data_IF_416007825270
#
_entry.id   IF_416007825270
#
_cell.length_a   1.000
_cell.length_b   1.000
_cell.length_c   1.000
_cell.angle_alpha   90.00
_cell.angle_beta   90.00
_cell.angle_gamma   90.00
#
_symmetry.space_group_name_H-M   'P 1'
#
loop_
_entity.id
_entity.type
_entity.pdbx_description
1 polymer ?
#
# COMPACT_ATOMS: atom_id res chain seq x y z
N UNK A 1 -4.74 7.73 -13.23
CA UNK A 1 -4.97 6.43 -13.23
C UNK A 1 -5.87 5.97 -13.08
N UNK A 2 -6.62 5.30 -13.62
CA UNK A 2 -7.69 4.32 -12.99
C UNK A 2 -7.26 2.89 -12.53
N UNK A 3 -6.84 3.04 -11.51
CA UNK A 3 -7.08 1.42 -10.55
C UNK A 3 -8.59 0.74 -11.39
N UNK A 4 -8.72 0.61 -12.24
CA UNK A 4 -10.15 0.12 -12.98
C UNK A 4 -10.09 -1.43 -13.38
N UNK A 5 -9.95 -2.25 -12.46
CA UNK A 5 -9.77 -3.70 -12.68
C UNK A 5 -10.97 -4.92 -11.82
N UNK A 6 -11.58 -3.65 -10.92
CA UNK A 6 -13.14 -4.53 -10.35
C UNK A 6 -13.99 -3.40 -10.09
N UNK A 7 -15.05 -3.81 -10.64
CA UNK A 7 -15.99 -2.90 -10.55
C UNK A 7 -17.35 -4.09 -9.85
N UNK A 8 -16.72 -4.18 -8.45
CA UNK A 8 -17.47 -4.82 -7.93
C UNK A 8 -18.93 -3.95 -7.20
N UNK A 9 -19.92 -4.09 -7.86
CA UNK A 9 -21.62 -2.82 -7.23
C UNK A 9 -22.01 -3.61 -5.91
N UNK A 10 -20.75 -3.34 -4.86
CA UNK A 10 -21.46 -3.43 -3.37
C UNK A 10 -21.14 -2.45 -3.02
N UNK A 11 -21.27 -2.01 -2.27
CA UNK A 11 -20.81 -0.67 -1.12
C UNK A 11 -19.35 -0.63 -0.60
N UNK A 12 -19.05 0.45 -1.26
CA UNK A 12 -17.34 0.51 -1.53
C UNK A 12 -17.07 1.14 -0.06
N UNK A 13 -16.40 0.49 0.59
CA UNK A 13 -15.88 0.80 2.28
C UNK A 13 -15.28 2.66 2.13
N UNK A 14 -15.74 3.10 2.95
CA UNK A 14 -15.61 4.69 3.26
C UNK A 14 -14.14 4.87 3.74
N UNK A 15 -13.69 6.21 4.11
CA UNK A 15 -12.60 6.18 4.31
C UNK A 15 -12.38 6.09 6.02
N UNK A 16 -13.35 6.45 7.02
CA UNK A 16 -13.32 5.85 8.05
C UNK A 16 -13.60 4.51 8.33
N UNK A 17 -14.47 3.96 7.82
CA UNK A 17 -14.64 2.44 7.93
C UNK A 17 -12.86 1.94 7.04
N UNK A 18 -12.17 2.05 6.52
CA UNK A 18 -10.73 1.96 5.87
C UNK A 18 -9.81 2.14 7.18
N UNK A 19 -9.56 3.56 7.76
CA UNK A 19 -8.86 3.54 8.93
C UNK A 19 -9.57 2.45 10.11
N UNK A 20 -10.59 2.55 10.29
CA UNK A 20 -11.23 1.54 11.52
C UNK A 20 -10.71 -0.05 11.15
N UNK A 21 -10.98 -0.52 10.04
CA UNK A 21 -10.48 -1.66 9.53
C UNK A 21 -8.57 -1.82 9.72
N UNK A 22 -7.89 -1.30 9.39
CA UNK A 22 -6.74 -0.82 9.37
C UNK A 22 -6.10 -1.28 10.63
N UNK A 23 -6.51 0.05 11.76
CA UNK A 23 -6.78 -0.04 13.29
C UNK A 23 -6.95 -1.31 14.04
N UNK A 24 -8.04 -2.02 13.66
CA UNK A 24 -8.16 -3.10 13.78
C UNK A 24 -7.33 -4.25 13.46
N UNK A 25 -6.51 -4.32 12.61
CA UNK A 25 -5.78 -5.46 12.01
C UNK A 25 -4.56 -5.45 12.50
N UNK A 26 -3.98 -3.86 13.05
CA UNK A 26 -2.51 -3.36 13.82
C UNK A 26 -2.77 -4.17 15.55
N UNK A 27 -4.46 -4.39 15.56
CA UNK A 27 -4.37 -5.07 16.88
C UNK A 27 -3.48 -6.54 17.07
N UNK A 28 -3.76 -7.07 15.76
CA UNK A 28 -3.63 -8.55 15.65
C UNK A 28 -2.42 -9.06 16.03
N UNK A 29 -1.32 -8.05 16.44
CA UNK A 29 0.27 -8.61 16.73
C UNK A 29 0.99 -8.66 15.33
N UNK A 30 2.10 -8.73 15.24
CA UNK A 30 3.14 -9.46 14.43
C UNK A 30 3.73 -10.52 14.22
N UNK A 31 2.97 -11.71 13.20
CA UNK A 31 3.48 -12.58 13.09
C UNK A 31 4.88 -12.51 12.46
N UNK A 32 6.21 -13.24 13.00
CA UNK A 32 7.26 -12.74 11.98
C UNK A 32 7.51 -14.24 10.96
N UNK A 33 7.65 -13.52 9.91
CA UNK A 33 8.41 -14.05 8.42
C UNK A 33 7.73 -13.65 7.49
N UNK A 34 8.14 -14.29 6.34
CA UNK A 34 7.32 -13.55 4.86
C UNK A 34 5.88 -13.93 4.10
N UNK A 35 5.70 -15.34 5.34
CA UNK A 35 4.51 -16.27 4.43
C UNK A 35 3.61 -15.92 4.36
N UNK A 36 3.13 -15.17 4.92
CA UNK A 36 1.43 -14.32 4.98
C UNK A 36 2.02 -13.23 3.96
N UNK A 37 2.28 -12.33 3.55
CA UNK A 37 2.71 -11.55 2.62
C UNK A 37 2.96 -12.03 1.34
N UNK A 38 3.75 -13.04 1.14
CA UNK A 38 3.96 -13.75 -0.27
C UNK A 38 2.81 -14.67 -0.48
N UNK A 39 1.64 -15.17 0.63
CA UNK A 39 1.01 -15.40 0.09
C UNK A 39 -0.29 -14.53 -0.35
N UNK A 40 -0.35 -13.47 0.17
CA UNK A 40 -1.40 -12.24 0.10
C UNK A 40 -0.82 -11.50 -1.57
N UNK A 41 0.58 -11.29 -1.45
CA UNK A 41 1.12 -11.06 -2.81
C UNK A 41 0.35 -12.27 -4.47
N UNK A 42 0.95 -13.39 -3.86
CA UNK A 42 0.51 -14.49 -5.00
C UNK A 42 -0.82 -14.32 -5.22
N UNK A 43 -1.55 -13.78 -4.38
CA UNK A 43 -3.42 -14.12 -4.48
C UNK A 43 -3.79 -12.31 -5.20
N UNK A 44 -3.02 -11.76 -5.31
CA UNK A 44 -2.90 -10.35 -6.10
C UNK A 44 -2.19 -10.70 -7.13
N UNK A 45 -1.61 -11.71 -7.58
CA UNK A 45 -1.35 -11.87 -9.19
C UNK A 45 0.36 -11.50 -9.13
N UNK A 46 1.04 -11.18 -7.76
CA UNK A 46 2.78 -10.89 -7.95
C UNK A 46 2.81 -9.25 -8.28
N UNK A 47 2.17 -8.80 -8.11
CA UNK A 47 2.43 -7.69 -8.45
C UNK A 47 3.39 -6.83 -7.96
N UNK A 48 4.37 -6.89 -7.17
CA UNK A 48 5.72 -7.03 -6.75
C UNK A 48 6.79 -7.39 -8.19
N UNK A 49 6.62 -7.88 -8.54
CA UNK A 49 7.58 -9.09 -10.12
C UNK A 49 7.17 -7.83 -10.87
N UNK A 50 6.04 -7.12 -11.36
CA UNK A 50 6.05 -5.90 -12.49
C UNK A 50 7.23 -4.78 -12.12
N UNK A 51 7.47 -4.36 -10.72
CA UNK A 51 7.82 -3.33 -9.82
C UNK A 51 9.43 -3.06 -10.20
N UNK A 52 9.97 -1.82 -10.37
CA UNK A 52 11.38 -1.83 -9.55
C UNK A 52 11.54 -1.21 -8.31
N UNK A 53 12.35 -1.57 -7.45
CA UNK A 53 12.41 -0.90 -6.23
C UNK A 53 13.42 -0.13 -5.70
N UNK A 54 13.79 0.85 -5.31
CA UNK A 54 14.66 1.41 -4.53
C UNK A 54 14.28 1.48 -2.51
N UNK A 55 15.07 0.66 -1.99
CA UNK A 55 14.75 0.51 -0.63
C UNK A 55 15.53 1.31 0.10
N UNK A 56 15.17 2.44 0.70
CA UNK A 56 16.03 3.56 1.56
C UNK A 56 15.82 2.92 3.23
N UNK A 57 16.92 2.80 3.80
CA UNK A 57 16.74 2.65 5.12
C UNK A 57 17.83 3.23 5.64
N UNK A 58 17.94 3.56 7.37
CA UNK A 58 18.89 4.59 8.19
C UNK A 58 18.00 5.21 9.00
N UNK A 59 19.27 5.64 10.05
CA UNK A 59 18.17 6.75 11.14
C UNK A 59 18.33 7.94 10.95
N UNK A 60 18.77 7.95 9.62
CA UNK A 60 18.46 10.30 9.67
C UNK A 60 18.64 10.05 7.88
N UNK A 61 18.19 10.79 7.52
CA UNK A 61 18.21 11.67 6.09
C UNK A 61 17.43 11.07 5.45
N UNK A 62 16.66 9.79 5.57
CA UNK A 62 15.90 9.02 4.75
C UNK A 62 14.93 9.56 3.47
N UNK A 63 14.12 10.62 4.43
CA UNK A 63 13.09 11.71 3.73
C UNK A 63 13.81 12.34 2.45
N UNK A 64 14.82 12.90 3.07
CA UNK A 64 15.49 14.06 2.09
C UNK A 64 16.00 12.81 0.69
N UNK A 65 16.59 11.82 0.56
CA UNK A 65 17.10 10.91 0.11
C UNK A 65 16.35 10.50 -0.73
N UNK A 66 14.71 10.10 -0.19
CA UNK A 66 14.08 9.61 -1.27
C UNK A 66 13.17 11.12 -1.99
N UNK A 67 13.49 11.67 -1.41
CA UNK A 67 13.07 13.58 -2.21
C UNK A 67 14.08 13.26 -3.52
N UNK A 68 15.29 13.75 -3.34
CA UNK A 68 16.18 13.66 -4.07
C UNK A 68 16.36 12.58 -5.13
N UNK A 69 16.03 11.28 -5.33
CA UNK A 69 16.08 10.12 -6.01
C UNK A 69 14.67 10.36 -6.90
N UNK A 70 13.33 10.70 -5.85
CA UNK A 70 12.05 10.34 -6.47
C UNK A 70 11.61 11.33 -7.52
N UNK A 71 12.60 12.74 -7.31
CA UNK A 71 12.45 14.34 -8.50
C UNK A 71 13.52 13.43 -9.46
N UNK A 72 15.04 12.91 -9.02
CA UNK A 72 15.64 12.52 -10.87
C UNK A 72 15.33 11.68 -11.22
N UNK A 73 14.47 10.68 -11.29
CA UNK A 73 13.93 9.79 -11.89
C UNK A 73 12.73 10.13 -12.81
N UNK A 74 12.10 11.05 -11.71
CA UNK A 74 10.75 11.53 -12.24
C UNK A 74 11.44 12.28 -13.79
N UNK A 75 12.39 13.38 -13.52
CA UNK A 75 12.69 13.92 -14.06
C UNK A 75 13.54 13.12 -15.55
N UNK A 76 13.94 12.45 -14.89
CA UNK A 76 14.19 11.64 -15.92
C UNK A 76 12.80 10.81 -17.08
N UNK A 77 11.80 10.96 -16.58
CA UNK A 77 10.07 10.35 -17.48
C UNK A 77 9.98 9.00 -16.52
N UNK A 78 10.27 8.83 -15.53
CA UNK A 78 9.77 7.43 -14.84
C UNK A 78 8.74 7.90 -14.25
N UNK A 79 7.96 6.72 -14.08
CA UNK A 79 6.13 6.89 -13.13
C UNK A 79 6.99 7.05 -12.06
N UNK A 80 6.86 7.35 -10.37
CA UNK A 80 7.59 7.56 -9.32
C UNK A 80 6.41 6.94 -8.54
N UNK A 81 6.53 5.77 -7.70
CA UNK A 81 5.68 5.73 -6.33
C UNK A 81 7.00 5.82 -5.51
N UNK A 82 6.23 6.48 -4.24
CA UNK A 82 6.40 6.35 -2.85
C UNK A 82 5.86 5.62 -1.95
N UNK A 83 6.13 5.00 -1.41
CA UNK A 83 5.76 4.76 0.02
C UNK A 83 6.72 5.82 1.56
N UNK A 84 6.23 5.91 2.47
CA UNK A 84 6.76 6.87 3.23
C UNK A 84 5.76 6.63 4.58
N UNK A 85 7.34 6.07 5.88
CA UNK A 85 6.88 6.01 7.20
C UNK A 85 7.90 6.98 8.04
N UNK A 86 7.52 7.60 9.25
CA UNK A 86 6.30 7.93 9.49
C UNK A 86 4.94 9.04 8.86
N UNK A 87 3.92 8.54 9.51
CA UNK A 87 2.92 9.61 8.81
C UNK A 87 2.60 10.53 9.86
N UNK A 88 2.38 11.71 9.97
CA UNK A 88 1.76 13.19 10.85
C UNK A 88 0.95 12.92 10.59
N UNK A 89 -0.06 13.07 9.66
CA UNK A 89 -1.58 13.95 9.55
C UNK A 89 -2.67 13.02 8.89
N UNK A 90 -2.21 12.60 7.43
CA UNK A 90 -3.37 11.60 6.71
C UNK A 90 -2.33 10.28 6.37
N UNK A 91 -3.27 9.31 6.48
CA UNK A 91 -2.79 8.11 5.79
C UNK A 91 -2.48 8.19 4.26
N UNK A 92 -3.14 8.87 4.18
CA UNK A 92 -2.48 8.87 2.42
C UNK A 92 -1.35 9.45 1.87
N UNK A 93 -0.76 10.35 2.93
CA UNK A 93 0.64 10.93 2.76
C UNK A 93 1.57 9.95 2.23
N UNK A 94 1.42 8.79 3.08
CA UNK A 94 2.10 7.52 3.09
C UNK A 94 2.31 7.00 1.61
N UNK A 95 1.61 7.31 0.78
CA UNK A 95 1.40 6.90 -1.01
C UNK A 95 1.40 7.81 -1.75
N UNK A 96 1.79 8.14 -2.55
CA UNK A 96 2.31 8.96 -3.37
C UNK A 96 2.70 9.07 -5.16
N UNK A 97 2.01 8.75 -5.78
CA UNK A 97 2.34 8.81 -7.26
C UNK A 97 2.76 10.25 -7.93
N UNK A 98 3.82 10.19 -8.43
CA UNK A 98 4.69 11.82 -8.62
C UNK A 98 4.89 12.69 -7.57
N UNK A 99 4.23 13.73 -7.48
CA UNK A 99 3.58 15.07 -7.02
C UNK A 99 2.19 14.92 -5.80
N UNK A 100 1.75 13.41 -6.38
CA UNK A 100 0.42 13.51 -5.80
C UNK A 100 0.19 12.50 -4.79
N UNK A 101 -0.30 12.46 -3.73
CA UNK A 101 -0.48 11.71 -2.61
C UNK A 101 -2.25 11.34 -3.51
N UNK A 102 -2.25 9.81 -2.41
CA UNK A 102 -2.91 8.91 -3.32
C UNK A 102 -4.56 9.59 -2.85
N UNK A 103 -5.73 9.66 -3.50
CA UNK A 103 -6.86 10.09 -2.93
C UNK A 103 -7.51 8.90 -1.90
N UNK A 104 -8.48 8.92 -1.14
CA UNK A 104 -9.29 8.53 -0.03
C UNK A 104 -9.76 7.31 -0.99
N UNK A 105 -10.68 7.65 -2.49
CA UNK A 105 -11.25 6.86 -2.64
C UNK A 105 -10.16 5.60 -3.10
N UNK A 106 -9.39 5.79 -3.77
CA UNK A 106 -7.99 5.09 -4.52
C UNK A 106 -7.76 4.14 -3.41
N UNK A 107 -7.29 4.72 -1.95
CA UNK A 107 -6.84 3.98 -0.88
C UNK A 107 -7.85 2.77 -0.24
N UNK A 108 -9.41 3.37 -0.36
CA UNK A 108 -10.32 2.57 -0.08
C UNK A 108 -10.64 1.21 -0.86
N UNK A 109 -10.31 1.64 -2.25
CA UNK A 109 -10.63 0.28 -3.37
C UNK A 109 -9.54 -0.55 -3.18
N UNK A 110 -8.06 -0.18 -2.79
CA UNK A 110 -7.17 -0.75 -2.86
C UNK A 110 -7.21 -1.66 -1.61
N UNK A 111 -7.63 -0.82 -0.11
CA UNK A 111 -7.96 -1.94 0.75
C UNK A 111 -8.93 -2.81 0.80
N UNK A 112 -10.28 -2.81 0.57
CA UNK A 112 -11.40 -3.37 0.20
C UNK A 112 -10.90 -4.79 -0.60
N UNK A 113 -9.68 -4.91 -1.49
CA UNK A 113 -9.29 -5.93 -2.25
C UNK A 113 -8.42 -6.95 -1.63
N UNK A 114 -7.83 -5.66 -0.63
CA UNK A 114 -6.78 -6.36 0.25
C UNK A 114 -7.69 -7.43 1.60
N UNK A 115 -8.22 -6.77 1.70
CA UNK A 115 -9.16 -7.44 3.43
C UNK A 115 -9.91 -8.41 2.30
N UNK A 116 -10.47 -8.16 1.35
CA UNK A 116 -11.49 -9.82 0.72
C UNK A 116 -9.72 -11.20 0.82
N UNK A 117 -9.45 -10.64 0.28
CA UNK A 117 -7.99 -11.63 0.18
C UNK A 117 -7.24 -12.02 1.26
N UNK A 118 -7.17 -11.23 2.46
CA UNK A 118 -7.05 -11.82 3.75
C UNK A 118 -7.95 -12.66 4.43
N UNK A 119 -9.38 -11.83 4.77
CA UNK A 119 -10.24 -12.78 5.02
C UNK A 119 -10.13 -14.09 4.72
N UNK A 120 -10.37 -14.55 3.61
CA UNK A 120 -10.13 -15.89 2.71
C UNK A 120 -8.65 -16.40 2.27
N UNK A 121 -7.37 -15.84 2.94
CA UNK A 121 -6.63 -16.37 3.75
C UNK A 121 -6.56 -16.79 5.03
N UNK A 122 -7.10 -16.28 6.08
CA UNK A 122 -7.46 -16.79 7.43
C UNK A 122 -8.19 -17.68 7.34
N UNK A 123 -9.64 -18.06 6.68
CA UNK A 123 -10.33 -19.00 5.91
C UNK A 123 -9.37 -20.63 5.91
N UNK A 124 -8.11 -20.23 5.39
CA UNK A 124 -7.55 -21.26 4.45
C UNK A 124 -6.39 -21.25 6.09
N UNK A 125 -6.22 -20.76 7.05
CA UNK A 125 -5.46 -21.41 8.10
C UNK A 125 -4.13 -19.97 8.08
N UNK A 126 -4.54 -19.05 7.47
CA UNK A 126 -2.95 -18.16 7.86
C UNK A 126 -3.48 -17.45 8.51
N UNK A 127 -2.50 -16.63 9.57
CA UNK A 127 -2.72 -15.64 10.23
C UNK A 127 -2.27 -14.37 10.52
#
# INVERSE_FOLDING_TARGET
MKFSVYDTGETAMNYQEAMKYMEKVGTYGIVPGLDNIRELCRRLGDPQNDLKFVHIAGTNGKGSTLAYISNILQAAGYRVGKYISPVIIDYCEKIQIGKQKITHKDLCDGLEIIREHCEAMVQDGFH
#
